data_IF_589987731870
#
_entry.id   IF_589987731870
#
_cell.length_a   1.000
_cell.length_b   1.000
_cell.length_c   1.000
_cell.angle_alpha   90.00
_cell.angle_beta   90.00
_cell.angle_gamma   90.00
#
_symmetry.space_group_name_H-M   'P 1'
#
loop_
_entity.id
_entity.type
_entity.pdbx_description
1 polymer ?
#
# COMPACT_ATOMS: atom_id res chain seq x y z
N UNK A 1 11.66 -21.85 21.71
CA UNK A 1 10.18 -21.92 21.84
C UNK A 1 9.45 -21.30 20.81
N UNK A 2 10.86 -20.08 20.08
CA UNK A 2 10.58 -19.27 19.07
C UNK A 2 10.27 -20.17 17.86
N UNK A 3 11.48 -21.34 17.49
CA UNK A 3 11.53 -22.40 16.75
C UNK A 3 10.36 -23.74 16.30
N UNK A 4 9.48 -23.62 17.26
CA UNK A 4 8.21 -24.51 17.70
C UNK A 4 7.30 -23.80 16.49
N UNK A 5 7.25 -22.13 16.69
CA UNK A 5 6.33 -21.62 16.06
C UNK A 5 6.37 -21.70 14.64
N UNK A 6 7.79 -21.21 14.49
CA UNK A 6 8.26 -21.61 12.93
C UNK A 6 8.23 -22.63 11.96
N UNK A 7 8.01 -23.93 12.98
CA UNK A 7 8.01 -25.30 12.05
C UNK A 7 6.12 -25.40 11.74
N UNK A 8 5.11 -25.06 12.98
CA UNK A 8 4.14 -25.53 13.01
C UNK A 8 3.36 -24.52 11.80
N UNK A 9 3.63 -22.70 11.30
CA UNK A 9 3.44 -22.34 10.61
C UNK A 9 3.74 -22.94 9.27
N UNK A 10 4.96 -23.50 8.70
CA UNK A 10 5.43 -24.02 7.68
C UNK A 10 4.78 -25.17 7.26
N UNK A 11 3.69 -25.94 8.40
CA UNK A 11 3.28 -27.06 8.16
C UNK A 11 1.85 -26.79 7.49
N UNK A 12 1.33 -26.13 7.81
CA UNK A 12 -0.19 -25.21 7.73
C UNK A 12 0.20 -24.86 6.18
N UNK A 13 1.08 -23.99 5.68
CA UNK A 13 1.43 -23.20 4.32
C UNK A 13 1.59 -24.24 3.67
N UNK A 14 2.17 -25.50 3.62
CA UNK A 14 2.63 -26.40 2.75
C UNK A 14 1.25 -27.47 2.41
N UNK A 15 0.46 -27.66 3.03
CA UNK A 15 -0.65 -28.50 3.19
C UNK A 15 -2.22 -27.53 2.36
N UNK A 16 -2.31 -25.85 2.91
CA UNK A 16 -2.49 -25.13 1.72
C UNK A 16 -2.29 -24.92 0.02
N UNK A 17 -0.96 -25.42 0.08
CA UNK A 17 -0.68 -25.09 -1.23
C UNK A 17 -0.82 -26.27 -2.25
N UNK A 18 -0.45 -27.45 -0.99
CA UNK A 18 -0.82 -28.88 -1.81
C UNK A 18 -2.08 -29.11 -2.52
N UNK A 19 -3.35 -28.60 -1.93
CA UNK A 19 -4.72 -28.99 -2.40
C UNK A 19 -4.84 -27.58 -3.54
N UNK A 20 -3.86 -26.93 -4.19
CA UNK A 20 -3.89 -25.94 -5.46
C UNK A 20 -2.95 -26.37 -5.80
N UNK A 21 -2.05 -27.55 -6.18
CA UNK A 21 -1.67 -28.41 -7.09
C UNK A 21 -0.16 -27.60 -7.50
N UNK A 22 0.05 -26.22 -6.89
CA UNK A 22 1.36 -25.82 -7.25
C UNK A 22 2.90 -26.53 -6.73
N UNK A 23 3.47 -27.14 -7.26
CA UNK A 23 4.33 -27.65 -6.67
C UNK A 23 5.79 -26.43 -7.10
N UNK A 24 5.73 -26.23 -6.17
CA UNK A 24 7.30 -25.22 -5.57
C UNK A 24 8.75 -26.32 -5.77
N UNK A 25 9.32 -25.89 -7.06
CA UNK A 25 10.79 -26.66 -6.73
C UNK A 25 11.95 -26.00 -5.55
N UNK A 26 12.14 -26.34 -4.67
CA UNK A 26 12.91 -26.88 -3.59
C UNK A 26 14.25 -25.64 -4.26
N UNK A 27 14.33 -23.82 -3.62
CA UNK A 27 15.22 -23.30 -3.52
C UNK A 27 16.42 -23.83 -2.29
N UNK A 28 17.26 -24.42 -3.17
CA UNK A 28 17.76 -24.42 -2.22
C UNK A 28 18.90 -23.25 -1.37
N UNK A 29 19.17 -22.93 -0.01
CA UNK A 29 19.49 -22.53 0.46
C UNK A 29 21.35 -21.99 -0.06
N UNK A 30 21.52 -20.80 -1.09
CA UNK A 30 22.76 -20.33 -0.89
C UNK A 30 23.85 -19.98 0.48
N UNK A 31 24.33 -21.38 0.68
CA UNK A 31 25.71 -20.64 1.55
C UNK A 31 26.26 -19.50 1.35
N UNK A 32 26.23 -18.41 1.35
CA UNK A 32 26.88 -17.38 1.25
C UNK A 32 27.79 -17.40 2.00
N UNK A 33 28.97 -18.23 2.00
CA UNK A 33 30.28 -17.90 3.14
C UNK A 33 30.73 -16.66 2.79
N UNK A 34 30.56 -16.09 4.18
CA UNK A 34 31.63 -15.03 4.72
C UNK A 34 32.57 -15.58 5.34
N UNK A 35 33.67 -14.84 5.46
CA UNK A 35 35.02 -15.23 6.00
C UNK A 35 35.05 -14.27 7.80
N UNK A 36 34.91 -15.08 8.72
CA UNK A 36 34.99 -15.30 9.68
C UNK A 36 35.74 -14.48 10.51
N UNK A 37 35.21 -13.18 10.35
CA UNK A 37 36.89 -12.66 11.25
C UNK A 37 35.69 -10.83 12.05
N UNK A 38 36.33 -10.97 13.24
CA UNK A 38 35.74 -9.82 14.02
C UNK A 38 34.97 -10.10 14.39
N UNK A 39 34.57 -11.11 16.23
CA UNK A 39 34.46 -11.15 17.08
C UNK A 39 34.73 -9.84 18.44
N UNK A 40 34.07 -8.60 18.16
CA UNK A 40 34.33 -7.06 18.75
C UNK A 40 33.31 -6.80 18.75
N UNK A 41 32.71 -6.51 20.40
CA UNK A 41 31.69 -5.18 20.80
C UNK A 41 30.42 -5.47 20.36
N UNK A 42 29.74 -5.17 21.43
CA UNK A 42 28.53 -5.03 21.51
C UNK A 42 28.36 -3.65 21.48
N UNK A 43 28.64 -2.24 20.30
CA UNK A 43 28.09 -1.02 20.38
C UNK A 43 26.85 -0.89 19.22
N UNK A 44 25.44 -0.37 20.24
CA UNK A 44 24.72 0.84 19.41
C UNK A 44 25.34 1.25 17.86
N UNK A 45 24.56 1.12 16.96
CA UNK A 45 24.63 1.50 15.79
C UNK A 45 23.22 1.12 15.50
N UNK A 46 21.86 1.98 15.67
CA UNK A 46 21.70 4.03 15.64
C UNK A 46 21.98 4.42 14.33
N UNK A 47 21.65 3.45 13.23
CA UNK A 47 22.26 4.35 11.58
C UNK A 47 21.16 3.62 10.58
N UNK A 48 19.65 4.24 10.52
CA UNK A 48 19.76 5.06 9.90
C UNK A 48 17.77 5.56 9.95
N UNK A 49 18.31 7.18 10.94
CA UNK A 49 16.33 7.06 11.20
C UNK A 49 15.92 7.47 12.48
N UNK A 50 16.64 8.74 13.14
CA UNK A 50 16.41 9.06 14.45
C UNK A 50 15.21 9.46 14.31
N UNK A 51 13.68 8.92 15.17
CA UNK A 51 12.76 8.97 15.96
C UNK A 51 12.50 8.52 16.96
N UNK A 52 13.70 8.35 17.86
CA UNK A 52 13.58 8.17 19.20
C UNK A 52 13.19 9.22 20.12
N UNK A 53 12.15 10.31 19.42
CA UNK A 53 11.38 11.32 19.86
C UNK A 53 10.28 10.96 19.51
N UNK A 54 8.71 10.90 20.29
CA UNK A 54 7.51 10.83 19.61
C UNK A 54 7.43 11.71 18.67
N UNK A 55 7.94 12.21 17.99
CA UNK A 55 7.64 13.78 16.98
C UNK A 55 6.88 12.90 16.10
N UNK A 56 7.16 11.70 15.41
CA UNK A 56 6.16 10.61 14.24
C UNK A 56 5.07 10.68 14.72
N UNK A 57 4.60 10.08 16.10
CA UNK A 57 3.39 10.14 16.72
C UNK A 57 2.55 11.14 16.88
N UNK A 58 2.68 12.37 17.26
CA UNK A 58 2.91 13.51 17.27
C UNK A 58 1.95 14.27 15.71
N UNK A 59 2.89 14.37 15.10
CA UNK A 59 2.67 14.56 13.75
C UNK A 59 1.12 14.05 13.33
N UNK A 60 1.41 12.20 13.41
CA UNK A 60 0.56 11.18 12.64
C UNK A 60 -0.87 12.00 13.83
N UNK A 61 -0.81 12.01 15.15
CA UNK A 61 -2.36 12.56 15.86
C UNK A 61 -2.28 14.28 15.40
N UNK A 62 -1.83 15.70 14.61
CA UNK A 62 -2.14 16.14 14.18
C UNK A 62 -2.92 16.31 13.07
N UNK A 63 -2.18 15.41 12.10
CA UNK A 63 -2.60 15.37 11.23
C UNK A 63 -4.02 14.29 10.80
N UNK A 64 -4.37 13.19 11.79
CA UNK A 64 -5.42 12.75 11.65
C UNK A 64 -6.50 13.25 12.20
N UNK A 65 -5.77 14.14 13.65
CA UNK A 65 -7.15 15.04 13.70
C UNK A 65 -7.71 16.02 12.66
N UNK A 66 -6.82 16.80 12.22
CA UNK A 66 -7.07 17.54 10.98
C UNK A 66 -7.87 17.40 10.02
N UNK A 67 -7.39 16.36 9.19
CA UNK A 67 -7.74 15.55 8.24
C UNK A 67 -9.09 14.85 8.46
N UNK A 68 -9.38 14.45 10.10
CA UNK A 68 -10.67 13.76 10.06
C UNK A 68 -11.56 14.59 10.52
N UNK A 69 -11.27 16.36 11.19
CA UNK A 69 -12.03 17.13 11.17
C UNK A 69 -12.70 18.22 10.03
N UNK A 70 -11.60 18.05 9.40
CA UNK A 70 -11.69 18.94 7.83
C UNK A 70 -12.57 17.59 7.00
N UNK A 71 -12.49 16.34 7.17
CA UNK A 71 -13.62 15.58 6.14
C UNK A 71 -15.10 15.49 6.93
N UNK A 72 -15.28 15.85 8.22
CA UNK A 72 -16.30 15.71 8.56
C UNK A 72 -16.65 17.12 8.09
N UNK A 73 -16.20 18.12 8.20
CA UNK A 73 -16.91 19.64 8.11
C UNK A 73 -16.87 19.53 6.34
N UNK A 74 -16.73 18.91 5.31
CA UNK A 74 -17.00 18.62 4.32
C UNK A 74 -18.22 18.13 4.26
N UNK A 75 -18.24 16.83 4.88
CA UNK A 75 -19.49 16.13 4.73
C UNK A 75 -20.44 16.91 5.20
N UNK A 76 -20.29 17.45 6.21
CA UNK A 76 -21.32 18.34 6.78
C UNK A 76 -22.10 19.73 6.02
N UNK A 77 -20.90 19.90 5.26
CA UNK A 77 -21.22 21.75 4.66
C UNK A 77 -21.67 21.31 2.82
N UNK A 78 -21.37 19.97 2.68
CA UNK A 78 -21.91 19.87 1.29
C UNK A 78 -23.10 19.85 0.38
N UNK A 79 -23.62 20.78 1.04
CA UNK A 79 -24.85 21.78 0.23
C UNK A 79 -23.92 21.31 -1.78
N UNK A 80 -24.68 20.84 -2.36
CA UNK A 80 -24.46 20.06 -3.46
C UNK A 80 -24.07 20.82 -4.56
N UNK A 81 -23.75 21.98 -4.14
CA UNK A 81 -23.14 23.15 -5.37
C UNK A 81 -21.09 22.47 -5.43
N UNK A 82 -20.87 22.04 -4.67
CA UNK A 82 -19.45 22.14 -4.46
C UNK A 82 -19.03 20.56 -5.62
N UNK A 83 -19.90 19.57 -5.21
CA UNK A 83 -19.61 18.03 -5.93
C UNK A 83 -20.01 18.54 -7.43
N UNK A 84 -20.81 19.25 -7.66
CA UNK A 84 -21.56 19.11 -8.77
C UNK A 84 -20.11 20.08 -10.02
N UNK A 85 -19.39 21.01 -9.10
CA UNK A 85 -18.63 21.16 -10.38
C UNK A 85 -17.05 20.77 -10.36
N UNK A 86 -16.67 19.42 -9.25
CA UNK A 86 -15.70 18.89 -9.57
C UNK A 86 -15.74 18.07 -9.94
N UNK A 87 -17.37 17.42 -10.41
CA UNK A 87 -17.53 16.45 -11.14
C UNK A 87 -17.33 16.82 -12.66
N UNK A 88 -17.84 17.67 -13.29
CA UNK A 88 -17.80 18.52 -14.57
C UNK A 88 -16.27 19.00 -14.61
N UNK A 89 -15.60 19.15 -13.79
CA UNK A 89 -14.69 19.60 -14.17
C UNK A 89 -13.40 17.99 -14.10
N UNK A 90 -13.91 17.15 -13.65
CA UNK A 90 -12.97 16.04 -14.07
C UNK A 90 -13.97 15.32 -15.45
N UNK A 91 -14.49 15.55 -15.81
CA UNK A 91 -15.63 14.79 -16.67
C UNK A 91 -15.39 15.92 -18.12
N UNK A 92 -14.92 17.15 -18.02
CA UNK A 92 -14.04 18.30 -18.73
C UNK A 92 -12.49 17.29 -18.96
N UNK A 93 -11.83 17.15 -18.42
CA UNK A 93 -10.70 16.77 -18.62
C UNK A 93 -10.06 15.49 -18.90
N UNK A 94 -11.49 14.45 -18.56
CA UNK A 94 -11.13 13.06 -18.92
C UNK A 94 -12.19 12.93 -20.46
N UNK A 95 -12.80 14.07 -20.93
CA UNK A 95 -12.92 14.38 -22.33
C UNK A 95 -12.25 14.95 -23.24
N UNK A 96 -11.49 16.57 -22.95
CA UNK A 96 -10.31 17.05 -23.39
C UNK A 96 -9.23 15.91 -23.95
N UNK A 97 -9.00 14.59 -23.02
CA UNK A 97 -7.91 13.55 -23.18
C UNK A 97 -8.08 12.74 -24.45
N UNK A 98 -9.68 12.95 -24.17
CA UNK A 98 -10.61 11.60 -25.57
C UNK A 98 -10.37 12.55 -27.21
N UNK A 99 -10.07 13.88 -27.31
CA UNK A 99 -10.45 14.00 -28.26
C UNK A 99 -9.29 13.57 -29.55
N UNK A 100 -9.62 13.40 -30.92
CA UNK A 100 -8.45 13.24 -31.77
C UNK A 100 -7.01 13.43 -31.69
N UNK A 101 -6.27 11.71 -32.02
CA UNK A 101 -5.03 11.70 -32.20
C UNK A 101 -3.88 11.96 -30.99
N UNK A 102 -4.51 12.92 -29.75
CA UNK A 102 -3.73 12.93 -28.49
C UNK A 102 -4.02 12.17 -27.71
N UNK A 103 -5.45 11.28 -27.98
CA UNK A 103 -5.44 9.69 -27.22
C UNK A 103 -4.66 9.28 -26.55
N UNK A 104 -3.27 8.54 -27.97
CA UNK A 104 -2.29 7.93 -27.38
C UNK A 104 -1.27 8.86 -27.13
N UNK A 105 -1.07 10.11 -26.81
CA UNK A 105 0.16 10.97 -25.85
C UNK A 105 -0.31 10.88 -24.68
N UNK A 106 -2.09 11.39 -24.47
CA UNK A 106 -2.69 11.56 -23.38
C UNK A 106 -2.67 10.18 -22.74
N UNK A 107 -2.89 9.06 -23.18
CA UNK A 107 -2.33 7.65 -22.45
C UNK A 107 -1.13 7.39 -21.83
N UNK A 108 -0.40 7.67 -22.93
CA UNK A 108 1.29 7.82 -22.39
C UNK A 108 1.26 8.32 -21.10
N UNK A 109 1.22 9.93 -20.97
CA UNK A 109 0.81 10.67 -20.09
C UNK A 109 0.39 9.90 -18.56
N UNK A 110 -0.76 9.50 -18.95
CA UNK A 110 -1.37 8.95 -17.69
C UNK A 110 -0.57 7.55 -17.01
N UNK A 111 -0.28 6.96 -18.46
CA UNK A 111 0.44 5.59 -17.74
C UNK A 111 2.13 6.08 -17.52
N UNK A 112 2.69 7.43 -17.52
CA UNK A 112 4.10 7.76 -16.86
C UNK A 112 3.27 8.13 -15.92
N UNK A 113 2.36 9.14 -15.82
CA UNK A 113 2.02 9.80 -14.03
C UNK A 113 1.85 8.90 -13.58
N UNK A 114 0.97 7.57 -13.23
CA UNK A 114 0.24 6.85 -12.26
C UNK A 114 1.39 6.00 -12.36
N UNK A 115 2.47 5.50 -13.38
CA UNK A 115 3.87 4.50 -13.40
C UNK A 115 4.27 5.19 -12.09
N UNK A 116 4.67 6.29 -11.89
CA UNK A 116 5.98 7.70 -11.04
C UNK A 116 5.34 8.23 -9.73
N UNK A 117 3.75 7.79 -9.79
CA UNK A 117 2.76 7.89 -8.30
C UNK A 117 2.80 6.67 -7.76
N UNK A 118 2.55 5.32 -8.25
CA UNK A 118 2.97 4.44 -7.71
C UNK A 118 4.12 3.96 -7.20
N UNK A 119 5.14 3.89 -8.25
CA UNK A 119 6.82 4.02 -7.85
C UNK A 119 7.01 4.43 -6.63
N UNK A 120 6.68 6.13 -6.54
CA UNK A 120 7.42 6.49 -5.73
C UNK A 120 6.64 6.37 -4.18
N UNK A 121 5.31 5.77 -4.18
CA UNK A 121 4.47 5.41 -3.38
C UNK A 121 5.04 4.09 -2.70
N UNK A 122 5.29 2.94 -3.60
CA UNK A 122 6.11 2.25 -3.29
C UNK A 122 7.41 1.87 -3.06
N UNK A 123 8.05 3.21 -3.07
CA UNK A 123 9.61 3.19 -3.18
C UNK A 123 10.20 2.52 -1.62
N UNK A 124 10.60 1.43 -1.55
CA UNK A 124 11.36 1.38 -0.29
C UNK A 124 10.50 0.96 0.87
N UNK A 125 9.25 0.21 -0.02
CA UNK A 125 8.37 -0.31 1.12
C UNK A 125 8.93 -1.69 0.94
N UNK A 126 8.41 -2.24 1.70
CA UNK A 126 8.93 -3.73 2.67
C UNK A 126 8.20 -4.70 1.28
N UNK A 127 7.58 -4.49 0.28
CA UNK A 127 6.93 -5.18 -0.46
C UNK A 127 7.87 -5.35 -2.27
N UNK A 128 8.50 -3.70 -2.13
CA UNK A 128 9.37 -3.87 -2.55
C UNK A 128 10.67 -4.28 -2.54
N UNK A 129 11.26 -4.77 -1.38
CA UNK A 129 12.41 -5.70 -0.97
C UNK A 129 12.44 -7.01 -0.75
N UNK A 130 11.05 -7.34 -0.78
CA UNK A 130 10.63 -8.67 -1.06
C UNK A 130 10.40 -9.52 -1.77
N UNK A 131 9.84 -8.49 -3.20
CA UNK A 131 10.36 -9.06 -5.05
C UNK A 131 11.83 -8.97 -5.09
N UNK A 132 12.95 -8.07 -4.75
CA UNK A 132 13.68 -8.41 -5.15
C UNK A 132 14.76 -9.67 -4.67
N UNK A 133 14.17 -10.14 -3.39
CA UNK A 133 14.28 -11.32 -2.27
C UNK A 133 14.04 -12.09 -3.26
N UNK A 134 12.57 -12.16 -3.45
CA UNK A 134 12.12 -13.20 -4.29
C UNK A 134 12.60 -13.33 -5.59
N UNK A 135 13.13 -12.80 -6.37
CA UNK A 135 13.70 -12.31 -7.83
C UNK A 135 15.26 -13.32 -7.93
N UNK A 136 15.63 -12.88 -6.62
CA UNK A 136 16.97 -13.56 -6.33
C UNK A 136 16.96 -14.61 -5.89
N UNK A 137 16.09 -15.40 -5.44
CA UNK A 137 16.18 -16.54 -4.86
C UNK A 137 15.05 -17.55 -6.29
N UNK A 138 14.47 -16.89 -7.01
CA UNK A 138 13.53 -17.52 -7.74
C UNK A 138 14.13 -17.08 -9.47
N UNK A 139 13.36 -17.95 -10.44
CA UNK A 139 13.21 -16.87 -12.07
C UNK A 139 12.63 -15.65 -12.17
N UNK A 140 13.71 -14.57 -12.28
CA UNK A 140 13.27 -13.02 -12.72
C UNK A 140 11.70 -13.28 -13.31
N UNK A 141 12.06 -13.79 -14.40
CA UNK A 141 10.60 -13.63 -15.04
C UNK A 141 9.85 -14.13 -14.45
N UNK A 142 9.94 -15.10 -13.50
CA UNK A 142 8.59 -16.00 -12.77
C UNK A 142 8.14 -14.71 -12.28
N UNK A 143 9.13 -14.33 -11.28
CA UNK A 143 8.31 -13.23 -10.63
C UNK A 143 7.66 -11.73 -10.49
N UNK A 144 8.11 -11.51 -11.72
CA UNK A 144 7.98 -10.58 -12.99
C UNK A 144 6.22 -11.05 -13.21
N UNK A 145 6.30 -12.00 -13.99
CA UNK A 145 4.84 -12.58 -14.14
C UNK A 145 3.85 -12.65 -13.25
N UNK A 146 4.09 -13.30 -12.16
CA UNK A 146 3.35 -13.44 -10.74
C UNK A 146 2.83 -12.26 -10.26
N UNK A 147 3.94 -11.17 -9.99
CA UNK A 147 3.25 -10.03 -9.43
C UNK A 147 2.75 -8.96 -10.16
N UNK A 148 2.82 -9.00 -11.68
CA UNK A 148 1.90 -8.03 -12.46
C UNK A 148 0.73 -8.77 -12.61
N UNK A 149 0.76 -10.10 -12.43
CA UNK A 149 -1.10 -10.86 -12.46
C UNK A 149 -1.89 -10.73 -11.61
N UNK A 150 -0.73 -11.45 -10.45
CA UNK A 150 -1.33 -10.68 -8.79
C UNK A 150 -1.67 -9.23 -8.31
N UNK A 151 -1.05 -8.45 -8.91
CA UNK A 151 -1.27 -7.14 -8.93
C UNK A 151 -2.57 -6.87 -9.58
N UNK A 152 -2.24 -7.09 -11.18
CA UNK A 152 -3.73 -6.92 -12.20
C UNK A 152 -5.02 -7.65 -11.93
N UNK A 153 -5.16 -8.88 -11.23
CA UNK A 153 -6.48 -9.04 -10.76
C UNK A 153 -6.72 -8.33 -9.19
N UNK A 154 -5.89 -7.76 -8.51
CA UNK A 154 -6.29 -7.20 -7.15
C UNK A 154 -7.05 -5.65 -7.92
N UNK A 155 -6.20 -4.89 -8.73
CA UNK A 155 -6.78 -3.53 -9.33
C UNK A 155 -8.06 -4.37 -9.92
N UNK A 156 -8.32 -5.03 -10.64
CA UNK A 156 -9.29 -5.23 -11.35
C UNK A 156 -10.66 -5.95 -10.19
N UNK A 157 -10.24 -6.33 -9.58
CA UNK A 157 -11.43 -6.29 -8.28
C UNK A 157 -11.86 -5.13 -7.82
N UNK A 158 -10.77 -4.82 -7.17
CA UNK A 158 -10.89 -3.00 -6.59
C UNK A 158 -12.12 -1.99 -7.51
N UNK A 159 -11.28 -2.26 -8.77
CA UNK A 159 -12.10 -0.98 -9.71
C UNK A 159 -13.26 -1.68 -9.85
N UNK A 160 -13.77 -3.07 -10.10
CA UNK A 160 -14.96 -3.71 -10.28
C UNK A 160 -15.74 -3.60 -8.76
N UNK A 161 -15.40 -3.79 -7.84
CA UNK A 161 -16.04 -3.84 -6.25
C UNK A 161 -16.21 -2.34 -5.89
N UNK A 162 -15.50 -1.55 -6.50
CA UNK A 162 -15.12 -0.35 -6.25
C UNK A 162 -16.78 0.88 -6.99
N UNK A 163 -16.67 -0.01 -8.48
CA UNK A 163 -17.93 0.42 -8.85
C UNK A 163 -19.16 -0.26 -8.33
N UNK A 164 -19.51 -0.78 -8.01
CA UNK A 164 -20.46 -1.62 -7.70
C UNK A 164 -20.62 -0.81 -6.29
N UNK A 165 -19.66 -0.77 -5.42
CA UNK A 165 -19.50 0.01 -3.93
C UNK A 165 -20.42 1.87 -4.05
N UNK A 166 -19.77 1.68 -4.65
CA UNK A 166 -20.40 3.56 -5.43
C UNK A 166 -21.61 3.67 -5.73
N UNK A 167 -22.40 2.58 -6.56
CA UNK A 167 -23.59 2.95 -6.72
C UNK A 167 -24.45 2.52 -5.43
N UNK A 168 -23.67 2.23 -4.63
CA UNK A 168 -25.20 1.81 -3.27
C UNK A 168 -24.30 2.90 -2.40
N UNK A 169 -22.99 3.14 -2.35
CA UNK A 169 -22.79 4.08 -0.75
C UNK A 169 -22.88 5.69 -1.24
N UNK A 170 -23.47 6.75 -0.77
CA UNK A 170 -23.60 8.11 -0.99
C UNK A 170 -22.02 8.49 -0.39
N UNK A 171 -21.72 9.60 -1.38
CA UNK A 171 -20.19 10.14 -0.95
C UNK A 171 -20.29 10.83 0.10
N UNK A 172 -21.31 11.29 0.75
CA UNK A 172 -21.46 11.85 1.58
C UNK A 172 -21.47 10.74 2.94
N UNK A 173 -21.40 9.37 3.06
CA UNK A 173 -21.38 8.21 3.83
C UNK A 173 -20.36 7.90 3.62
N UNK A 174 -19.36 8.17 2.98
CA UNK A 174 -18.00 7.75 2.43
C UNK A 174 -17.45 8.65 3.27
N UNK A 175 -17.38 10.09 3.31
CA UNK A 175 -16.74 11.01 4.50
C UNK A 175 -17.12 11.14 5.22
N UNK A 176 -18.17 10.75 5.79
CA UNK A 176 -18.46 10.61 7.36
C UNK A 176 -17.88 9.31 7.70
N UNK A 177 -17.69 8.25 7.41
CA UNK A 177 -17.06 7.10 7.96
C UNK A 177 -15.45 7.27 7.81
N UNK A 178 -14.88 7.71 6.72
CA UNK A 178 -13.50 8.43 6.55
C UNK A 178 -13.48 9.53 8.03
N UNK A 179 -14.19 10.66 7.71
CA UNK A 179 -13.55 11.58 9.11
C UNK A 179 -14.19 10.59 10.35
N UNK A 180 -14.59 9.52 10.72
CA UNK A 180 -14.60 9.35 12.09
C UNK A 180 -13.16 8.51 12.50
N UNK A 181 -12.99 7.56 10.78
CA UNK A 181 -11.62 6.56 10.93
C UNK A 181 -10.76 7.25 11.51
N UNK A 182 -10.37 8.29 11.19
CA UNK A 182 -9.51 9.39 11.11
C UNK A 182 -9.48 9.77 12.59
N UNK A 183 -10.23 10.42 12.87
CA UNK A 183 -10.57 10.56 14.46
C UNK A 183 -9.91 9.25 15.65
N UNK A 184 -10.94 8.12 15.58
CA UNK A 184 -10.63 6.87 16.12
C UNK A 184 -8.98 6.48 15.52
N UNK A 185 -8.57 6.56 15.26
CA UNK A 185 -7.00 6.42 14.82
C UNK A 185 -5.85 7.50 15.75
N UNK A 186 -6.37 8.75 15.67
CA UNK A 186 -5.97 9.75 16.32
C UNK A 186 -6.29 9.58 17.97
N UNK A 187 -7.21 8.65 17.98
CA UNK A 187 -7.38 8.34 19.67
C UNK A 187 -6.73 7.53 20.23
N UNK A 188 -6.41 6.28 19.39
CA UNK A 188 -5.39 5.16 19.31
C UNK A 188 -4.58 5.66 19.35
N UNK A 189 -3.60 6.37 18.71
CA UNK A 189 -2.39 6.77 18.46
C UNK A 189 -1.68 7.67 19.80
N UNK A 190 -3.13 8.68 20.32
CA UNK A 190 -2.71 9.18 21.16
C UNK A 190 -2.87 9.05 22.53
N UNK A 191 -3.25 7.70 23.07
CA UNK A 191 -3.64 6.26 23.62
C UNK A 191 -2.52 5.84 24.10
N UNK A 192 -1.82 5.80 23.02
CA UNK A 192 -0.14 4.72 22.61
C UNK A 192 0.57 6.10 23.35
N UNK A 193 0.93 7.08 22.89
CA UNK A 193 1.85 7.94 23.19
C UNK A 193 1.65 8.59 24.63
N UNK A 194 0.50 8.31 25.60
CA UNK A 194 0.30 8.65 26.81
C UNK A 194 0.98 7.58 27.53
N UNK A 195 0.69 6.36 27.51
CA UNK A 195 0.83 5.05 28.06
C UNK A 195 2.43 4.09 27.43
#
# INVERSE_FOLDING_TARGET
MAEDWLQEDKGIFERSLALLGFHFSEVQPLEFQLPTLARGGVSSEHIFGGNDLPLDDIAAVILLVYFGVSTLLDASSSDGLKAEDEQKEAELAVSEFSGNGAGILAAANTVISTFFLVFVAEWGDKSFFSTIALAAASSPLGVIAGALAGHGVATLLAVLGGSLLGSFLSEKAIAYIGGVLFLVFAAVTLVEILN
#
